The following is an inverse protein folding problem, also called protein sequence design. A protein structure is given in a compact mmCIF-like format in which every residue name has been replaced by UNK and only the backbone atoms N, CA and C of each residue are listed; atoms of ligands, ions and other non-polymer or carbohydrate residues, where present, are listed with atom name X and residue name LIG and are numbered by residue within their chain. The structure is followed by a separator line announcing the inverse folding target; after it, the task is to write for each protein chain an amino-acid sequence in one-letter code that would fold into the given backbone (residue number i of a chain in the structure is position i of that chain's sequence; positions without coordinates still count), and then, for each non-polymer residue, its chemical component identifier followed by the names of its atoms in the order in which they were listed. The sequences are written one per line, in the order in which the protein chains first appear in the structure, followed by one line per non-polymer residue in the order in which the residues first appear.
data_IF_802152515857
#
_entry.id   IF_802152515857
#
_cell.length_a   1.000
_cell.length_b   1.000
_cell.length_c   1.000
_cell.angle_alpha   90.00
_cell.angle_beta   90.00
_cell.angle_gamma   90.00
#
_symmetry.space_group_name_H-M   'P 1'
#
loop_
_entity.id
_entity.type
_entity.pdbx_description
1 polymer ?
#
# COMPACT_ATOMS: atom_id res chain seq x y z
N UNK A 1 4.98 30.20 -5.22
CA UNK A 1 5.79 29.00 -4.12
C UNK A 1 5.47 28.23 -4.32
N UNK A 2 6.21 27.22 -3.96
CA UNK A 2 5.75 25.68 -4.54
C UNK A 2 5.37 25.36 -3.22
N UNK A 3 3.95 24.90 -3.58
CA UNK A 3 3.33 24.42 -2.00
C UNK A 3 4.10 23.16 -1.48
N UNK A 4 4.17 22.97 -0.54
CA UNK A 4 5.27 21.96 0.17
C UNK A 4 3.85 20.47 -0.18
N UNK A 5 4.29 19.70 -0.92
CA UNK A 5 3.87 18.46 -1.51
C UNK A 5 3.90 17.58 -0.44
N UNK A 6 3.09 16.74 -0.08
CA UNK A 6 2.37 16.36 1.24
C UNK A 6 3.46 14.81 0.66
N UNK A 7 3.58 14.18 1.26
CA UNK A 7 4.66 12.59 1.38
C UNK A 7 3.63 11.62 1.90
N UNK A 8 3.16 10.63 1.30
CA UNK A 8 2.36 9.68 1.66
C UNK A 8 2.99 8.04 1.09
N UNK A 9 3.08 7.11 1.95
CA UNK A 9 3.81 5.99 1.29
C UNK A 9 2.43 5.16 1.45
N UNK A 10 2.96 4.30 -0.18
CA UNK A 10 1.95 3.26 -0.48
C UNK A 10 2.59 2.18 -0.55
N UNK A 11 2.22 1.48 0.91
CA UNK A 11 2.80 0.18 1.26
C UNK A 11 2.29 -1.22 0.51
N UNK A 12 2.64 -1.44 -0.73
CA UNK A 12 2.53 -2.25 -1.97
C UNK A 12 3.83 -2.21 -2.57
N UNK A 13 4.17 -3.44 -2.87
CA UNK A 13 5.27 -4.21 -3.87
C UNK A 13 4.88 -3.93 -5.26
N UNK A 14 3.43 -3.28 -5.62
CA UNK A 14 3.20 -3.45 -6.93
C UNK A 14 3.19 -1.96 -7.62
N UNK A 15 4.58 -2.43 -8.07
CA UNK A 15 5.31 -0.65 -8.83
C UNK A 15 3.89 0.05 -9.88
N UNK A 16 2.64 -1.16 -10.53
CA UNK A 16 1.86 -0.67 -11.34
C UNK A 16 0.85 0.27 -10.49
N UNK A 17 0.32 -0.63 -9.93
CA UNK A 17 -0.66 0.21 -8.72
C UNK A 17 -0.02 1.49 -7.95
N UNK A 18 1.17 1.53 -7.85
CA UNK A 18 2.19 2.84 -7.63
C UNK A 18 2.17 3.91 -8.15
N UNK A 19 1.77 3.82 -9.72
CA UNK A 19 1.81 4.50 -10.90
C UNK A 19 0.06 4.88 -10.88
N UNK A 20 -0.50 3.93 -11.04
CA UNK A 20 -1.88 4.19 -11.03
C UNK A 20 -2.95 5.26 -10.10
N UNK A 21 -1.96 4.86 -8.57
CA UNK A 21 -2.43 5.78 -7.45
C UNK A 21 -1.42 7.25 -7.34
N UNK A 22 -0.75 7.14 -7.93
CA UNK A 22 -0.08 8.62 -8.10
C UNK A 22 -0.72 9.31 -9.36
N UNK A 23 -1.36 9.17 -10.54
CA UNK A 23 -2.43 9.78 -11.41
C UNK A 23 -3.08 9.93 -10.52
N UNK A 24 -3.88 9.07 -9.75
CA UNK A 24 -5.31 10.05 -9.47
C UNK A 24 -4.70 11.19 -8.11
N UNK A 25 -3.69 10.81 -7.29
CA UNK A 25 -3.33 11.93 -6.51
C UNK A 25 -3.28 13.25 -6.92
N UNK A 26 -2.49 13.12 -8.42
CA UNK A 26 -2.08 14.22 -9.54
C UNK A 26 -0.91 14.49 -8.28
N UNK A 27 -0.56 15.78 -8.49
CA UNK A 27 0.45 16.23 -7.89
C UNK A 27 0.36 17.43 -6.19
N UNK A 28 -0.66 16.54 -5.52
CA UNK A 28 -1.05 17.10 -4.51
C UNK A 28 -0.32 16.27 -3.28
N UNK A 29 0.07 15.09 -3.74
CA UNK A 29 0.98 14.34 -2.79
C UNK A 29 2.21 13.74 -3.82
N UNK A 30 3.23 13.14 -3.43
CA UNK A 30 3.81 12.55 -3.68
C UNK A 30 4.04 11.42 -2.75
N UNK A 31 3.64 10.24 -4.05
CA UNK A 31 3.44 8.81 -3.64
C UNK A 31 5.07 8.41 -2.91
N UNK A 32 5.23 7.85 -2.12
CA UNK A 32 6.58 6.94 -1.87
C UNK A 32 6.13 5.17 -2.27
N UNK A 33 7.15 4.77 -2.50
CA UNK A 33 7.40 3.13 -2.43
C UNK A 33 7.98 2.99 -0.84
N UNK A 34 7.93 1.42 -0.93
CA UNK A 34 8.87 0.63 0.46
C UNK A 34 10.04 0.93 0.33
N UNK A 35 10.51 0.58 -1.45
CA UNK A 35 12.11 0.96 -1.88
C UNK A 35 12.06 1.97 -1.59
N UNK A 36 11.85 3.73 -1.16
CA UNK A 36 11.94 5.29 -1.28
C UNK A 36 11.95 5.25 0.47
N UNK A 37 11.47 4.46 0.86
CA UNK A 37 11.48 4.75 2.49
C UNK A 37 12.72 3.49 2.98
N UNK A 38 13.67 2.72 2.65
CA UNK A 38 14.72 1.84 2.63
C UNK A 38 13.92 0.09 3.16
N UNK A 39 12.85 -0.13 2.62
CA UNK A 39 12.24 -1.11 2.99
C UNK A 39 12.13 -2.48 1.76
N UNK A 40 12.64 -3.11 2.09
CA UNK A 40 13.18 -4.42 0.63
C UNK A 40 12.54 -5.47 1.09
N UNK A 41 12.12 -5.71 2.10
CA UNK A 41 11.69 -6.80 3.05
C UNK A 41 10.11 -7.27 2.44
N UNK A 42 9.27 -8.33 2.07
CA UNK A 42 7.99 -8.22 2.42
C UNK A 42 7.68 -8.01 3.33
N UNK A 43 5.93 -7.19 3.41
CA UNK A 43 5.12 -7.41 4.69
C UNK A 43 4.15 -8.72 4.77
N UNK A 44 4.80 -9.26 6.10
CA UNK A 44 3.85 -10.12 6.20
C UNK A 44 2.26 -10.23 6.21
N UNK A 45 1.88 -11.25 5.49
CA UNK A 45 0.23 -11.73 5.26
C UNK A 45 -0.89 -12.63 5.28
N UNK A 46 -0.37 -12.33 6.70
CA UNK A 46 -1.12 -13.70 7.62
C UNK A 46 -2.82 -13.73 7.66
N UNK A 47 -3.60 -13.36 7.09
CA UNK A 47 -5.16 -13.06 7.69
C UNK A 47 -5.60 -13.71 6.51
N UNK A 48 -6.93 -13.94 6.38
CA UNK A 48 -7.86 -14.77 4.97
C UNK A 48 -8.41 -13.48 4.57
N UNK A 49 -8.43 -12.21 5.25
CA UNK A 49 -9.31 -11.63 4.55
C UNK A 49 -8.01 -10.31 3.82
N UNK A 50 -8.43 -9.60 2.75
CA UNK A 50 -8.04 -8.68 2.19
C UNK A 50 -8.15 -7.52 2.94
N UNK A 51 -9.25 -7.22 3.86
CA UNK A 51 -9.38 -6.07 4.89
C UNK A 51 -8.06 -6.30 6.00
N UNK A 52 -7.84 -7.49 6.86
CA UNK A 52 -6.96 -7.76 7.32
C UNK A 52 -5.58 -7.61 6.90
N UNK A 53 -5.41 -7.91 6.07
CA UNK A 53 -3.75 -7.99 4.83
C UNK A 53 -3.54 -6.54 5.04
N UNK A 54 -4.29 -5.81 4.13
CA UNK A 54 -4.11 -3.92 4.18
C UNK A 54 -3.69 -3.19 5.62
N UNK A 55 -4.87 -3.52 6.01
CA UNK A 55 -4.54 -3.33 7.59
C UNK A 55 -3.02 -3.87 8.23
N UNK A 56 -2.93 -4.78 7.90
CA UNK A 56 -1.57 -5.47 8.31
C UNK A 56 -0.30 -4.41 7.92
N UNK A 57 -0.50 -4.56 6.00
CA UNK A 57 0.57 -3.57 5.76
C UNK A 57 0.73 -2.11 6.71
N UNK A 58 -0.21 -1.75 6.52
CA UNK A 58 -0.25 -0.47 7.14
C UNK A 58 0.45 -0.41 8.73
N UNK A 59 -0.57 -1.13 9.49
CA UNK A 59 0.32 -1.09 10.60
C UNK A 59 2.04 -1.81 10.70
N UNK A 60 2.17 -2.57 9.96
CA UNK A 60 3.83 -2.90 10.16
C UNK A 60 4.47 -1.90 9.22
N UNK A 61 4.18 -1.35 8.56
CA UNK A 61 4.91 -0.08 7.86
C UNK A 61 5.44 1.02 8.81
N UNK A 62 4.15 1.70 9.40
CA UNK A 62 3.96 2.41 10.47
C UNK A 62 4.69 2.72 11.62
N UNK A 63 4.67 1.49 12.32
CA UNK A 63 5.65 0.70 13.55
C UNK A 63 7.08 0.81 13.09
N UNK A 64 7.65 0.48 12.00
CA UNK A 64 8.84 0.47 11.65
C UNK A 64 9.16 2.17 11.22
N UNK A 65 8.74 2.63 10.61
CA UNK A 65 9.48 3.64 10.16
C UNK A 65 8.30 4.94 10.57
N UNK A 66 7.68 5.02 11.44
CA UNK A 66 6.38 6.42 11.67
C UNK A 66 6.70 6.93 10.79
N UNK A 67 5.78 7.05 9.57
CA UNK A 67 5.11 7.33 8.51
C UNK A 67 4.15 7.67 8.07
N UNK A 68 3.12 8.78 7.76
CA UNK A 68 1.88 8.47 6.87
C UNK A 68 1.87 6.97 6.05
N UNK A 69 1.17 6.46 5.88
CA UNK A 69 0.98 5.23 4.83
C UNK A 69 -0.43 4.77 4.38
N UNK A 70 -0.51 4.26 3.73
CA UNK A 70 -1.71 3.35 3.65
C UNK A 70 -1.49 2.32 2.37
N UNK A 71 -2.76 1.13 2.67
CA UNK A 71 -2.23 -0.20 1.84
C UNK A 71 -3.50 -0.58 0.83
N UNK A 72 -3.68 -1.37 0.17
CA UNK A 72 -4.39 -1.76 -0.64
C UNK A 72 -3.98 -3.20 -0.85
N UNK A 73 -5.08 -4.24 -0.72
CA UNK A 73 -5.20 -5.43 -1.86
C UNK A 73 -6.24 -5.95 -2.07
N UNK A 74 -5.58 -6.63 -2.91
CA UNK A 74 -6.60 -7.20 -3.87
C UNK A 74 -6.85 -8.95 -4.29
N UNK A 75 -7.42 -9.27 -4.34
CA UNK A 75 -7.36 -11.14 -4.43
C UNK A 75 -8.33 -11.21 -5.87
N UNK A 76 -8.34 -12.47 -6.17
CA UNK A 76 -9.95 -13.07 -6.90
C UNK A 76 -10.79 -13.71 -5.91
N UNK A 77 -12.17 -13.53 -5.85
CA UNK A 77 -13.37 -14.53 -5.27
C UNK A 77 -13.84 -15.14 -6.61
N UNK A 78 -13.97 -16.12 -6.04
CA UNK A 78 -15.08 -16.97 -7.37
C UNK A 78 -15.96 -17.54 -6.39
N UNK A 79 -17.00 -17.02 -6.94
CA UNK A 79 -18.55 -17.72 -5.87
C UNK A 79 -18.93 -19.07 -5.97
N UNK A 80 -18.39 -19.57 -7.17
CA UNK A 80 -18.70 -20.64 -6.91
C UNK A 80 -17.76 -21.47 -6.63
N UNK A 81 -16.38 -21.13 -5.62
CA UNK A 81 -15.32 -21.64 -5.11
C UNK A 81 -15.46 -21.62 -3.70
N UNK A 82 -16.51 -20.79 -3.13
CA UNK A 82 -17.01 -20.18 -2.10
C UNK A 82 -16.00 -19.05 -1.47
N UNK A 83 -15.62 -17.94 -2.62
CA UNK A 83 -14.88 -17.24 -2.11
C UNK A 83 -13.74 -17.07 -2.37
N UNK A 84 -12.82 -18.78 -2.61
CA UNK A 84 -11.64 -18.76 -3.16
C UNK A 84 -11.21 -19.06 -4.62
N UNK A 85 -9.82 -18.66 -4.86
CA UNK A 85 -9.30 -18.63 -6.29
C UNK A 85 -10.04 -19.93 -7.00
#
# INVERSE_FOLDING_TARGET
MQGNQQRIVFATNNLHKLREVQHILGNHFLLLSLNDIGFNHDIPEDHETLEENASQKVRFIHSLFNVNCFADDTGLEVDALGGKP
#
